data_IF_734887714387
#
_entry.id   IF_734887714387
#
_cell.length_a   1.000
_cell.length_b   1.000
_cell.length_c   1.000
_cell.angle_alpha   90.00
_cell.angle_beta   90.00
_cell.angle_gamma   90.00
#
_symmetry.space_group_name_H-M   'P 1'
#
loop_
_entity.id
_entity.type
_entity.pdbx_description
1 polymer ?
#
# COMPACT_ATOMS: atom_id res chain seq x y z
N UNK A 1 30.74 -18.21 24.37
CA UNK A 1 30.53 -19.33 23.75
C UNK A 1 29.47 -19.29 22.62
N UNK A 2 30.40 -20.04 21.41
CA UNK A 2 29.39 -19.93 20.18
C UNK A 2 28.57 -20.35 20.41
N UNK A 3 26.92 -19.87 19.53
CA UNK A 3 25.79 -19.94 19.29
C UNK A 3 25.76 -21.22 18.97
N UNK A 4 24.95 -22.32 18.73
CA UNK A 4 24.84 -23.52 18.12
C UNK A 4 25.02 -23.59 16.57
N UNK A 5 24.98 -23.75 15.44
CA UNK A 5 24.77 -23.82 14.21
C UNK A 5 23.14 -24.53 14.10
N UNK A 6 22.13 -24.31 14.01
CA UNK A 6 21.00 -25.27 13.95
C UNK A 6 20.38 -25.34 12.68
N UNK A 7 21.47 -24.75 11.85
CA UNK A 7 20.94 -25.41 10.33
C UNK A 7 21.29 -27.01 9.77
N UNK A 8 20.75 -27.50 9.64
CA UNK A 8 20.85 -28.69 9.13
C UNK A 8 21.53 -28.81 7.49
N UNK A 9 21.26 -28.04 6.77
CA UNK A 9 21.66 -27.75 5.71
C UNK A 9 21.59 -25.89 4.96
N UNK A 10 22.64 -25.38 4.69
CA UNK A 10 22.35 -24.22 3.82
C UNK A 10 22.53 -24.25 2.01
N UNK A 11 21.11 -23.77 1.61
CA UNK A 11 21.47 -23.39 0.20
C UNK A 11 21.26 -22.08 -0.28
N UNK A 12 22.05 -21.46 -0.81
CA UNK A 12 22.56 -20.55 -1.42
C UNK A 12 22.14 -20.00 -2.81
N UNK A 13 21.01 -18.88 -2.92
CA UNK A 13 20.51 -18.78 -4.40
C UNK A 13 21.95 -17.85 -5.11
N UNK A 14 21.92 -18.36 -5.89
CA UNK A 14 22.90 -17.63 -7.44
C UNK A 14 22.31 -16.32 -7.88
N UNK A 15 23.01 -15.29 -8.02
CA UNK A 15 22.57 -13.86 -8.51
C UNK A 15 21.26 -13.91 -9.36
N UNK A 16 20.32 -13.46 -8.40
CA UNK A 16 19.03 -13.40 -8.90
C UNK A 16 18.60 -12.30 -10.40
N UNK A 17 17.66 -12.92 -10.96
CA UNK A 17 17.69 -12.59 -12.35
C UNK A 17 17.11 -11.32 -11.38
N UNK A 18 17.18 -9.99 -12.74
CA UNK A 18 16.24 -8.04 -12.57
C UNK A 18 15.51 -8.35 -12.54
N UNK A 19 14.42 -7.96 -11.89
CA UNK A 19 13.46 -7.72 -11.52
C UNK A 19 12.54 -6.41 -11.75
N UNK A 20 12.31 -5.90 -12.71
CA UNK A 20 11.51 -4.77 -13.32
C UNK A 20 10.29 -4.57 -13.02
N UNK A 21 9.35 -3.56 -11.50
CA UNK A 21 8.40 -3.20 -11.41
C UNK A 21 8.06 -2.01 -11.65
N UNK A 22 6.95 -1.25 -12.24
CA UNK A 22 6.14 -0.10 -12.48
C UNK A 22 5.39 -0.07 -10.91
N UNK A 23 5.58 1.35 -10.64
CA UNK A 23 4.53 1.40 -9.38
C UNK A 23 4.04 2.66 -10.35
N UNK A 24 2.73 2.39 -9.98
CA UNK A 24 1.97 3.04 -10.84
C UNK A 24 0.88 3.91 -10.03
N UNK A 25 1.33 5.17 -9.94
CA UNK A 25 0.37 6.46 -9.28
C UNK A 25 -0.81 6.84 -10.01
N UNK A 26 -1.41 6.60 -9.96
CA UNK A 26 -2.90 6.48 -11.04
C UNK A 26 -3.82 7.80 -10.78
N UNK A 27 -2.96 8.90 -10.23
CA UNK A 27 -3.85 10.27 -9.93
C UNK A 27 -2.79 11.17 -11.07
N UNK A 28 -2.76 12.20 -11.00
CA UNK A 28 -2.36 13.12 -11.85
C UNK A 28 -1.20 14.06 -10.58
N UNK A 29 -1.50 13.82 -9.74
CA UNK A 29 -0.52 14.35 -8.22
C UNK A 29 1.25 13.97 -8.83
N UNK A 30 2.13 14.49 -9.28
CA UNK A 30 3.25 14.98 -8.90
C UNK A 30 4.10 14.48 -7.66
N UNK A 31 3.44 15.73 -6.68
CA UNK A 31 4.03 15.50 -5.60
C UNK A 31 3.76 14.04 -4.50
N UNK A 32 2.42 13.45 -5.17
CA UNK A 32 2.84 12.02 -4.28
C UNK A 32 3.38 11.23 -4.95
N UNK A 33 3.48 11.14 -6.41
CA UNK A 33 4.87 10.18 -6.91
C UNK A 33 6.27 10.71 -6.56
N UNK A 34 6.80 11.54 -6.65
CA UNK A 34 7.78 12.09 -5.67
C UNK A 34 8.11 11.65 -3.89
N UNK A 35 7.08 11.84 -3.41
CA UNK A 35 7.30 10.99 -2.18
C UNK A 35 7.35 9.58 -2.22
N UNK A 36 6.94 8.78 -3.48
CA UNK A 36 7.05 7.46 -3.09
C UNK A 36 8.53 6.94 -3.69
N UNK A 37 8.70 8.09 -4.92
CA UNK A 37 10.74 7.60 -5.48
C UNK A 37 11.54 8.29 -4.02
N UNK A 38 11.00 9.19 -3.31
CA UNK A 38 12.09 9.50 -1.82
C UNK A 38 11.77 8.62 -0.96
N UNK A 39 10.97 7.96 -0.44
CA UNK A 39 10.76 6.80 -0.22
C UNK A 39 11.58 5.47 -0.50
N UNK A 40 11.54 5.29 -1.52
CA UNK A 40 12.79 4.25 -1.96
C UNK A 40 14.14 4.98 -2.51
N UNK A 41 14.02 5.85 -1.94
CA UNK A 41 15.41 6.52 -2.11
C UNK A 41 16.13 6.18 -0.56
N UNK A 42 15.51 6.54 -0.16
CA UNK A 42 15.77 6.53 1.51
C UNK A 42 15.94 4.77 2.37
N UNK A 43 14.96 3.83 1.81
CA UNK A 43 14.92 2.39 2.06
C UNK A 43 14.62 1.97 0.47
N UNK A 44 16.12 1.66 -0.14
CA UNK A 44 15.88 0.83 -1.46
C UNK A 44 15.68 -0.34 -1.53
N UNK A 45 14.96 -1.38 -2.14
CA UNK A 45 14.90 -2.62 -2.19
C UNK A 45 16.23 -3.08 -2.42
N UNK A 46 16.17 -4.55 -2.50
CA UNK A 46 17.72 -5.18 -3.23
C UNK A 46 17.39 -4.73 -4.15
N UNK A 47 19.29 -5.00 -4.56
CA UNK A 47 19.79 -5.08 -5.69
C UNK A 47 19.55 -5.02 -6.47
N UNK A 48 18.73 -6.25 -6.87
CA UNK A 48 17.98 -6.95 -8.08
C UNK A 48 16.86 -6.88 -8.43
N UNK A 49 16.13 -5.27 -7.49
CA UNK A 49 15.24 -4.65 -8.30
C UNK A 49 15.14 -3.43 -8.41
N UNK A 50 14.61 -3.43 -9.71
CA UNK A 50 14.52 -1.92 -10.51
C UNK A 50 12.97 -1.12 -10.57
N UNK A 51 12.85 -0.50 -9.32
CA UNK A 51 11.63 0.37 -9.62
C UNK A 51 11.26 1.62 -10.18
N UNK A 52 10.12 1.61 -11.02
CA UNK A 52 10.03 3.05 -12.16
C UNK A 52 8.46 3.10 -12.31
N UNK A 53 8.54 4.51 -11.90
CA UNK A 53 7.06 5.06 -11.46
C UNK A 53 6.44 5.93 -12.33
N UNK A 54 5.26 5.78 -12.53
CA UNK A 54 4.39 6.51 -13.35
C UNK A 54 3.34 7.28 -13.02
N UNK A 55 2.96 8.59 -13.49
CA UNK A 55 2.18 8.99 -12.40
C UNK A 55 1.07 9.33 -13.64
N UNK A 56 -0.35 9.41 -13.49
CA UNK A 56 -1.63 9.69 -14.34
C UNK A 56 -1.47 10.61 -15.07
N UNK A 57 -1.89 10.59 -16.31
CA UNK A 57 -2.25 12.08 -17.34
C UNK A 57 -2.47 13.04 -16.20
N UNK A 58 -3.06 14.40 -17.08
CA UNK A 58 -3.44 15.45 -16.55
C UNK A 58 -4.61 15.28 -16.14
N UNK A 59 -5.22 14.01 -17.17
CA UNK A 59 -6.70 14.12 -16.90
C UNK A 59 -7.59 13.54 -15.95
N UNK A 60 -6.46 12.49 -15.58
CA UNK A 60 -6.60 12.15 -14.24
C UNK A 60 -7.28 13.06 -13.37
N UNK A 61 -7.95 12.63 -12.08
CA UNK A 61 -8.03 13.56 -10.64
C UNK A 61 -6.84 13.46 -10.35
N UNK A 62 -6.44 15.03 -9.45
CA UNK A 62 -5.19 14.99 -8.61
C UNK A 62 -5.31 13.97 -7.34
N UNK A 63 -6.53 14.13 -6.39
CA UNK A 63 -6.84 12.89 -5.96
C UNK A 63 -8.30 11.84 -6.30
N UNK A 64 -7.44 10.83 -5.83
CA UNK A 64 -8.79 9.91 -6.06
C UNK A 64 -9.51 10.12 -4.91
N UNK A 65 -11.13 10.38 -4.51
CA UNK A 65 -11.46 10.22 -3.41
C UNK A 65 -12.78 9.32 -3.24
N UNK A 66 -13.16 9.12 -4.14
CA UNK A 66 -14.40 7.97 -4.59
C UNK A 66 -14.42 7.02 -5.66
N UNK A 67 -15.39 6.41 -5.30
CA UNK A 67 -15.56 4.99 -6.42
C UNK A 67 -15.14 5.44 -7.80
N UNK A 68 -16.40 6.52 -7.95
CA UNK A 68 -16.50 6.63 -9.38
C UNK A 68 -14.67 7.38 -10.05
N UNK A 69 -13.78 8.29 -9.19
CA UNK A 69 -12.89 8.79 -9.55
C UNK A 69 -11.83 7.44 -9.54
N UNK A 70 -11.59 6.28 -8.93
CA UNK A 70 -11.19 5.18 -9.39
C UNK A 70 -11.57 4.44 -10.48
N UNK A 71 -12.41 4.50 -11.16
CA UNK A 71 -13.03 4.04 -12.49
C UNK A 71 -12.60 4.72 -13.32
N UNK A 72 -12.80 6.07 -13.21
CA UNK A 72 -12.36 7.06 -13.97
C UNK A 72 -10.94 7.37 -14.32
N UNK A 73 -9.77 7.23 -13.11
CA UNK A 73 -8.99 7.20 -13.89
C UNK A 73 -7.84 6.11 -14.18
N UNK A 74 -8.70 4.83 -13.59
CA UNK A 74 -8.28 3.60 -14.26
C UNK A 74 -8.26 3.63 -16.10
N UNK A 75 -9.67 4.00 -16.56
CA UNK A 75 -10.04 4.01 -17.93
C UNK A 75 -8.99 5.14 -18.73
N UNK A 76 -8.97 5.76 -17.70
CA UNK A 76 -7.75 7.41 -18.34
C UNK A 76 -6.46 6.65 -18.17
N UNK A 77 -5.40 6.05 -17.61
CA UNK A 77 -4.61 5.30 -16.99
C UNK A 77 -3.98 4.78 -18.08
N UNK A 78 -5.19 3.28 -18.37
CA UNK A 78 -5.01 2.26 -19.19
C UNK A 78 -3.80 2.39 -20.49
N UNK A 79 -4.64 2.99 -21.27
CA UNK A 79 -4.03 3.58 -22.80
C UNK A 79 -2.76 3.88 -22.90
N UNK A 80 -2.28 4.73 -21.68
CA UNK A 80 -0.91 4.92 -21.73
C UNK A 80 0.15 3.64 -20.88
N UNK A 81 -0.51 3.40 -20.67
CA UNK A 81 0.15 1.49 -19.73
C UNK A 81 0.83 0.42 -21.16
N UNK A 82 -0.55 0.47 -22.24
CA UNK A 82 -0.34 -0.57 -22.88
C UNK A 82 0.88 -0.78 -23.92
N UNK A 83 1.66 0.01 -24.51
CA UNK A 83 2.75 0.14 -25.28
C UNK A 83 3.66 -0.75 -24.06
N UNK A 84 3.99 -0.07 -23.04
CA UNK A 84 4.91 -0.90 -21.89
C UNK A 84 4.50 -2.45 -21.38
N UNK A 85 2.89 -2.60 -21.50
CA UNK A 85 2.97 -4.43 -21.34
C UNK A 85 3.01 -5.18 -22.92
N UNK A 86 2.77 -4.42 -24.31
CA UNK A 86 3.29 -4.83 -24.81
C UNK A 86 4.73 -5.27 -25.00
N UNK A 87 5.38 -4.49 -25.04
CA UNK A 87 6.72 -4.58 -24.84
C UNK A 87 7.46 -5.24 -23.96
N UNK A 88 6.72 -5.56 -22.97
CA UNK A 88 7.06 -6.91 -22.15
C UNK A 88 8.17 -5.43 -21.28
N UNK A 89 8.25 -4.51 -20.89
CA UNK A 89 9.28 -3.36 -20.54
C UNK A 89 9.26 -3.82 -18.83
N UNK A 90 8.42 -4.27 -18.01
CA UNK A 90 8.03 -4.43 -16.52
C UNK A 90 7.91 -5.81 -16.14
N UNK A 91 8.51 -6.61 -15.36
CA UNK A 91 7.93 -7.64 -14.75
C UNK A 91 6.33 -7.54 -13.78
N UNK A 92 6.29 -6.69 -12.98
CA UNK A 92 5.19 -6.44 -12.72
C UNK A 92 4.25 -5.28 -12.33
N UNK A 93 3.11 -4.75 -12.01
CA UNK A 93 2.41 -3.11 -11.86
C UNK A 93 2.18 -3.47 -10.67
N UNK A 94 2.36 -2.28 -9.81
CA UNK A 94 2.02 -1.84 -8.57
C UNK A 94 1.20 -0.66 -8.84
N UNK A 95 -0.19 -0.83 -8.36
CA UNK A 95 -0.95 0.28 -8.37
C UNK A 95 -1.43 0.92 -7.06
N UNK A 96 -0.40 2.01 -7.15
CA UNK A 96 -0.70 2.95 -6.01
C UNK A 96 -1.67 3.81 -5.34
N UNK A 97 -3.01 3.61 -5.34
CA UNK A 97 -3.91 3.75 -4.80
C UNK A 97 -4.74 2.76 -4.10
N UNK A 98 -5.27 3.39 -2.53
CA UNK A 98 -5.37 2.44 -1.65
C UNK A 98 -6.91 2.44 -1.37
N UNK A 99 -7.47 1.85 -2.64
CA UNK A 99 -8.43 1.22 -2.51
C UNK A 99 -8.58 -0.29 -3.44
N UNK A 100 -10.27 -0.50 -3.77
CA UNK A 100 -10.28 -1.80 -4.60
C UNK A 100 -10.38 -1.27 -6.05
N UNK A 101 -9.09 -0.91 -6.70
CA UNK A 101 -9.02 0.35 -7.55
C UNK A 101 -9.09 -1.00 -9.02
N UNK A 102 -9.96 -0.66 -9.75
CA UNK A 102 -10.23 -1.65 -11.13
C UNK A 102 -8.69 -1.58 -12.21
N UNK A 103 -7.89 -0.70 -11.55
CA UNK A 103 -6.74 -0.75 -12.67
C UNK A 103 -6.01 -1.96 -12.97
N UNK A 104 -5.67 -2.55 -11.37
CA UNK A 104 -4.55 -4.39 -11.63
C UNK A 104 -5.44 -5.34 -12.48
N UNK A 105 -6.59 -5.09 -12.37
CA UNK A 105 -7.73 -6.57 -12.99
C UNK A 105 -7.44 -5.98 -14.38
N UNK A 106 -7.88 -4.64 -14.65
CA UNK A 106 -7.83 -4.18 -16.28
C UNK A 106 -6.24 -4.17 -17.04
N UNK A 107 -5.31 -4.04 -16.24
CA UNK A 107 -3.88 -4.15 -17.11
C UNK A 107 -3.63 -6.03 -17.25
N UNK A 108 -3.97 -6.69 -16.03
CA UNK A 108 -3.84 -8.39 -16.21
C UNK A 108 -4.74 -8.80 -17.50
N UNK A 109 -6.11 -8.10 -17.78
CA UNK A 109 -6.55 -8.65 -18.99
C UNK A 109 -6.39 -7.92 -20.32
N UNK A 110 -5.67 -6.86 -20.09
CA UNK A 110 -4.88 -6.16 -21.21
C UNK A 110 -3.74 -7.11 -21.53
N UNK A 111 -3.17 -7.83 -20.78
CA UNK A 111 -2.04 -8.41 -21.31
C UNK A 111 -2.46 -9.90 -21.34
N UNK A 112 -3.54 -10.49 -21.59
CA UNK A 112 -4.15 -11.62 -21.35
C UNK A 112 -3.33 -12.69 -20.26
N UNK A 113 -3.36 -11.88 -18.97
CA UNK A 113 -3.27 -12.25 -17.90
C UNK A 113 -1.57 -12.63 -18.29
N UNK A 114 -0.40 -12.43 -18.42
CA UNK A 114 0.82 -12.39 -18.46
C UNK A 114 1.59 -11.79 -17.92
N UNK A 115 1.54 -10.79 -17.66
CA UNK A 115 1.75 -9.37 -16.22
C UNK A 115 1.09 -9.96 -14.86
N UNK A 116 2.00 -9.44 -13.75
CA UNK A 116 1.67 -9.40 -12.60
C UNK A 116 1.41 -7.91 -11.84
N UNK A 117 0.60 -8.22 -11.39
CA UNK A 117 -0.17 -6.49 -10.91
C UNK A 117 -0.69 -7.26 -9.43
N UNK A 118 -1.18 -5.82 -8.69
CA UNK A 118 -1.23 -6.22 -7.28
C UNK A 118 -1.69 -4.29 -6.83
N UNK A 119 -3.02 -4.15 -6.23
CA UNK A 119 -3.15 -3.06 -5.68
C UNK A 119 -2.46 -2.54 -4.34
N UNK A 120 -2.14 -1.84 -3.74
CA UNK A 120 -1.12 -1.19 -2.67
C UNK A 120 -2.63 -2.08 -1.63
N UNK A 121 -3.84 -1.72 -1.57
CA UNK A 121 -4.67 -2.26 -0.93
C UNK A 121 -4.41 -3.47 -0.01
N UNK A 122 -4.84 -4.63 -1.38
CA UNK A 122 -4.44 -6.15 -1.34
C UNK A 122 -3.07 -6.22 -0.82
N UNK A 123 -1.92 -5.61 -1.68
CA UNK A 123 -0.65 -5.55 -1.13
C UNK A 123 -0.57 -5.26 0.86
N UNK A 124 -1.13 -4.52 1.48
CA UNK A 124 -1.43 -4.15 2.58
C UNK A 124 -1.89 -5.22 3.55
N UNK A 125 -3.23 -5.47 3.06
CA UNK A 125 -3.73 -6.96 3.47
C UNK A 125 -3.41 -8.05 3.89
N UNK A 126 -2.75 -8.60 3.03
CA UNK A 126 -2.19 -9.58 3.27
C UNK A 126 -0.72 -9.75 3.88
N UNK A 127 0.13 -8.38 3.88
CA UNK A 127 1.28 -8.19 4.73
C UNK A 127 0.34 -7.99 6.04
N UNK A 128 -0.41 -7.09 6.78
CA UNK A 128 -1.18 -7.33 7.74
C UNK A 128 -1.60 -8.62 8.04
N UNK A 129 -2.05 -9.85 7.67
CA UNK A 129 -2.61 -10.97 8.30
C UNK A 129 -1.45 -11.51 8.36
N UNK A 130 -0.17 -11.65 7.48
CA UNK A 130 0.86 -12.17 7.62
C UNK A 130 1.76 -12.02 9.16
N UNK A 131 1.98 -10.99 9.31
CA UNK A 131 2.36 -9.97 10.49
C UNK A 131 1.56 -10.27 11.72
N UNK A 132 0.38 -10.45 11.80
CA UNK A 132 -0.51 -10.20 12.96
C UNK A 132 -0.76 -11.87 13.68
N UNK A 133 -0.77 -12.10 14.52
CA UNK A 133 -0.98 -13.49 15.38
C UNK A 133 -2.48 -13.92 15.14
N UNK A 134 -2.73 -15.32 15.15
CA UNK A 134 -4.14 -15.66 14.84
C UNK A 134 -4.92 -14.87 15.52
N UNK A 135 -4.93 -14.19 16.64
CA UNK A 135 -5.73 -13.63 17.84
C UNK A 135 -5.82 -12.17 17.67
N UNK A 136 -4.74 -11.68 16.99
CA UNK A 136 -4.95 -10.27 16.29
C UNK A 136 -5.24 -9.55 15.60
N UNK A 137 -5.64 -8.04 15.52
CA UNK A 137 -5.87 -7.58 14.62
C UNK A 137 -5.70 -6.49 13.95
N UNK A 138 -5.52 -6.23 12.76
CA UNK A 138 -4.99 -5.11 11.74
C UNK A 138 -6.18 -4.02 11.73
N UNK A 139 -5.70 -2.94 11.55
CA UNK A 139 -6.35 -1.66 11.27
C UNK A 139 -5.94 -0.96 10.03
N UNK A 140 -6.94 -0.01 9.60
CA UNK A 140 -6.32 0.77 8.13
C UNK A 140 -6.57 2.50 8.79
N UNK A 141 -5.65 3.06 8.35
CA UNK A 141 -6.10 4.65 8.75
C UNK A 141 -6.01 5.16 7.26
N UNK A 142 -6.80 5.95 6.97
CA UNK A 142 -6.79 6.45 5.42
C UNK A 142 -7.22 8.15 5.72
N UNK A 143 -7.43 8.26 4.60
CA UNK A 143 -8.05 9.53 3.85
C UNK A 143 -9.14 10.26 4.25
N UNK A 144 -10.28 10.36 3.46
CA UNK A 144 -11.39 10.89 3.28
C UNK A 144 -12.80 9.56 4.11
N UNK A 145 -13.75 10.46 5.11
CA UNK A 145 -14.47 9.64 5.38
C UNK A 145 -14.95 9.02 4.80
N UNK A 146 -15.49 8.75 3.49
CA UNK A 146 -16.12 8.14 2.31
C UNK A 146 -15.20 6.21 2.20
N UNK A 147 -14.10 6.61 2.66
CA UNK A 147 -12.85 5.64 2.53
C UNK A 147 -13.23 4.28 3.88
N UNK A 148 -13.83 4.69 5.09
CA UNK A 148 -14.40 4.05 6.17
C UNK A 148 -15.65 2.64 5.20
N UNK A 149 -16.62 3.11 4.68
CA UNK A 149 -17.24 2.05 4.00
C UNK A 149 -16.88 1.78 3.07
N UNK A 150 -15.83 2.12 2.21
CA UNK A 150 -15.46 1.58 1.33
C UNK A 150 -14.96 0.80 1.07
N UNK A 151 -13.65 1.09 2.12
CA UNK A 151 -12.38 -0.18 2.07
C UNK A 151 -13.24 -1.79 3.23
N UNK A 152 -14.00 -1.34 3.97
CA UNK A 152 -14.60 -2.25 4.81
C UNK A 152 -14.97 -3.55 3.67
N UNK A 153 -16.15 -2.83 2.84
CA UNK A 153 -16.39 -3.45 1.57
C UNK A 153 -15.74 -3.93 0.98
N UNK A 154 -14.85 -3.31 0.61
CA UNK A 154 -13.52 -4.09 -0.31
C UNK A 154 -12.61 -5.37 0.43
N UNK A 155 -12.11 -4.93 1.64
CA UNK A 155 -11.87 -6.00 2.59
C UNK A 155 -12.97 -7.14 2.80
N UNK A 156 -13.59 -7.12 2.80
CA UNK A 156 -14.88 -8.31 2.73
C UNK A 156 -14.97 -8.69 1.23
N UNK A 157 -15.03 -8.20 0.24
CA UNK A 157 -15.11 -8.67 -1.05
C UNK A 157 -13.46 -9.59 -1.31
N UNK A 158 -12.40 -8.51 -1.23
CA UNK A 158 -11.31 -9.49 -1.40
C UNK A 158 -10.92 -10.65 -0.58
N UNK A 159 -11.22 -10.29 0.84
CA UNK A 159 -11.11 -11.93 1.65
C UNK A 159 -12.35 -13.18 1.54
N UNK A 160 -13.25 -12.90 0.65
CA UNK A 160 -14.65 -13.35 0.49
C UNK A 160 -15.20 -13.47 1.49
N UNK A 161 -15.20 -12.89 2.30
CA UNK A 161 -15.85 -13.01 4.02
C UNK A 161 -17.02 -11.69 3.87
N UNK A 162 -18.31 -11.94 4.47
CA UNK A 162 -19.08 -11.08 4.58
C UNK A 162 -18.30 -10.42 6.32
N UNK A 163 -17.50 -11.27 6.81
CA UNK A 163 -17.41 -10.30 8.29
C UNK A 163 -16.24 -11.12 8.60
N UNK A 164 -14.92 -10.41 9.33
CA UNK A 164 -13.81 -10.73 9.92
C UNK A 164 -13.12 -10.47 11.10
N UNK A 165 -12.98 -11.29 12.50
CA UNK A 165 -12.89 -11.21 13.60
C UNK A 165 -11.03 -10.81 13.48
N UNK A 166 -10.73 -10.94 12.29
CA UNK A 166 -9.01 -10.18 12.16
C UNK A 166 -8.88 -8.77 11.76
N UNK A 167 -9.85 -8.09 11.70
CA UNK A 167 -10.26 -6.66 11.40
C UNK A 167 -10.66 -5.67 12.22
N UNK A 168 -9.81 -4.65 12.65
CA UNK A 168 -10.43 -3.82 13.46
C UNK A 168 -11.26 -2.33 13.03
N UNK A 169 -11.20 -2.02 11.45
CA UNK A 169 -11.84 -1.26 11.26
C UNK A 169 -10.83 -0.19 10.45
N UNK A 170 -11.55 0.71 9.74
CA UNK A 170 -10.84 1.62 9.60
C UNK A 170 -11.29 2.97 9.86
N UNK A 171 -10.06 4.07 10.06
CA UNK A 171 -10.20 5.30 10.84
C UNK A 171 -9.77 5.90 9.74
N UNK A 172 -10.44 7.68 8.92
CA UNK A 172 -9.98 8.29 8.71
C UNK A 172 -9.31 9.88 8.97
N UNK A 173 -8.23 10.30 8.35
CA UNK A 173 -7.88 11.72 8.68
C UNK A 173 -9.15 12.73 9.08
N UNK A 174 -9.74 12.39 7.73
CA UNK A 174 -11.11 13.74 7.14
C UNK A 174 -10.31 14.57 5.96
N UNK A 175 -9.14 14.00 5.96
CA UNK A 175 -8.16 14.93 4.59
C UNK A 175 -8.51 13.85 3.24
N UNK A 176 -8.32 14.77 2.08
CA UNK A 176 -7.96 13.92 1.20
C UNK A 176 -6.38 13.59 0.56
N UNK A 177 -5.85 12.93 -0.07
CA UNK A 177 -4.65 12.75 -0.64
C UNK A 177 -3.67 13.93 -0.75
N UNK A 178 -4.37 14.87 -1.06
CA UNK A 178 -3.16 16.07 -1.61
C UNK A 178 -3.07 16.61 0.06
N UNK A 179 -4.44 17.00 0.43
CA UNK A 179 -4.30 17.67 1.93
C UNK A 179 -3.78 16.98 2.81
N UNK A 180 -3.22 15.76 2.34
CA UNK A 180 -2.39 15.43 3.66
C UNK A 180 -1.02 16.12 3.26
N UNK A 181 -0.37 16.40 1.80
CA UNK A 181 0.76 17.01 1.62
C UNK A 181 0.30 18.75 2.02
N UNK A 182 -0.71 19.37 1.78
CA UNK A 182 -0.67 20.69 1.33
C UNK A 182 -0.83 21.46 2.77
N UNK A 183 -1.44 20.25 4.17
CA UNK A 183 -1.58 20.71 5.34
C UNK A 183 -0.76 21.08 6.13
N UNK A 184 -0.45 21.68 7.36
CA UNK A 184 0.67 21.74 8.30
C UNK A 184 1.08 20.22 8.88
N UNK A 185 2.50 19.64 8.74
CA UNK A 185 2.31 18.31 9.18
C UNK A 185 2.09 18.07 10.29
N UNK A 186 2.03 19.07 11.52
CA UNK A 186 1.89 18.92 12.86
C UNK A 186 -0.11 18.78 13.08
N UNK A 187 -0.61 18.83 12.10
CA UNK A 187 -1.96 18.83 11.86
C UNK A 187 -2.52 17.71 10.85
N UNK A 188 -1.64 17.12 10.20
CA UNK A 188 -1.25 15.69 9.54
C UNK A 188 -1.23 14.89 10.40
N UNK A 189 -0.32 14.93 10.93
CA UNK A 189 0.21 13.84 11.82
C UNK A 189 -0.59 13.84 13.10
N UNK A 190 -1.57 15.12 13.93
CA UNK A 190 -2.34 14.72 14.69
C UNK A 190 -3.21 14.14 14.72
N UNK A 191 -4.08 13.54 12.84
CA UNK A 191 -5.44 13.43 12.65
C UNK A 191 -4.72 11.60 12.70
N UNK A 192 -3.91 11.36 12.30
CA UNK A 192 -2.98 10.24 11.74
C UNK A 192 -3.01 9.69 13.34
N UNK A 193 -2.59 10.25 14.03
CA UNK A 193 -2.40 10.20 15.73
C UNK A 193 -3.70 9.72 16.53
N UNK A 194 -4.67 10.27 16.25
CA UNK A 194 -6.39 9.72 16.33
C UNK A 194 -6.52 8.76 15.74
N UNK A 195 -6.40 8.46 14.73
CA UNK A 195 -6.64 7.14 13.89
C UNK A 195 -6.07 6.31 14.97
N UNK A 196 -4.73 6.32 14.63
CA UNK A 196 -4.14 5.10 15.14
C UNK A 196 -4.62 4.89 16.68
N UNK A 197 -4.78 5.47 17.40
CA UNK A 197 -5.02 5.68 19.30
C UNK A 197 -6.78 5.01 19.21
N UNK A 198 -7.37 5.33 18.52
CA UNK A 198 -9.18 4.69 18.38
C UNK A 198 -8.71 3.11 17.62
N UNK A 199 -7.96 3.05 16.71
CA UNK A 199 -7.42 1.13 16.31
C UNK A 199 -6.84 0.48 17.18
N UNK A 200 -5.94 0.82 17.83
CA UNK A 200 -4.87 0.26 18.59
C UNK A 200 -6.30 0.01 20.18
N UNK A 201 -6.63 1.73 20.60
CA UNK A 201 -6.71 1.51 22.27
C UNK A 201 -8.37 0.79 22.54
N UNK A 202 -8.92 0.95 21.19
CA UNK A 202 -10.47 1.31 21.64
C UNK A 202 -10.93 -0.29 20.40
N UNK A 203 -10.56 -0.91 19.53
CA UNK A 203 -10.46 -1.50 18.63
C UNK A 203 -9.95 -2.98 18.84
N UNK A 204 -8.51 -2.87 19.59
CA UNK A 204 -7.44 -3.76 19.54
C UNK A 204 -7.04 -4.46 18.41
N UNK A 205 -6.63 -3.28 17.16
CA UNK A 205 -5.28 -3.75 16.42
C UNK A 205 -4.11 -3.72 16.54
N UNK A 206 -3.37 -4.47 16.55
CA UNK A 206 -1.83 -4.99 16.66
C UNK A 206 -1.19 -4.42 14.99
N UNK A 207 -1.71 -4.46 14.21
CA UNK A 207 -0.92 -3.90 12.54
C UNK A 207 -1.71 -2.90 12.27
N UNK A 208 -1.10 -1.81 11.63
CA UNK A 208 -1.77 -0.60 11.34
C UNK A 208 -1.00 -0.79 10.05
N UNK A 209 -2.49 -0.45 8.89
CA UNK A 209 -1.85 -0.26 7.11
C UNK A 209 -2.05 1.08 7.39
N UNK A 210 -1.42 2.35 6.69
CA UNK A 210 -1.01 3.25 5.86
C UNK A 210 -1.94 3.03 5.01
N UNK A 211 -3.48 3.45 4.87
CA UNK A 211 -4.22 3.78 3.66
C UNK A 211 -4.55 4.58 2.95
N UNK A 212 -3.39 5.18 2.17
CA UNK A 212 -3.10 6.00 1.72
C UNK A 212 -1.66 5.97 0.89
N UNK A 213 -1.70 6.26 -0.42
CA UNK A 213 0.17 5.86 -1.24
C UNK A 213 0.99 7.78 -0.43
N UNK A 214 -0.33 8.62 -0.64
CA UNK A 214 0.50 9.96 -0.06
C UNK A 214 0.63 10.06 1.87
N UNK A 215 0.58 8.80 2.29
CA UNK A 215 0.91 8.49 4.04
C UNK A 215 2.18 7.65 3.82
N UNK A 216 2.71 7.49 3.09
CA UNK A 216 4.16 6.49 2.78
C UNK A 216 4.93 7.89 3.98
N UNK A 217 5.75 6.82 4.34
CA UNK A 217 6.74 7.76 5.33
C UNK A 217 6.23 8.39 6.28
N UNK A 218 4.89 7.98 6.92
CA UNK A 218 4.61 8.98 8.46
C UNK A 218 3.95 7.67 9.27
N UNK A 219 4.79 6.84 9.25
CA UNK A 219 5.44 6.11 10.52
C UNK A 219 5.18 6.56 11.84
N UNK A 220 5.90 7.88 11.64
CA UNK A 220 6.06 8.54 13.14
C UNK A 220 4.67 9.44 13.41
N UNK A 221 4.16 9.35 12.76
CA UNK A 221 2.49 9.96 13.11
C UNK A 221 1.94 8.81 13.68
N UNK A 222 2.13 7.75 13.69
CA UNK A 222 1.22 6.37 14.62
C UNK A 222 2.08 6.57 15.74
N UNK A 223 3.06 6.29 16.00
CA UNK A 223 3.81 6.12 16.90
C UNK A 223 3.72 7.65 17.64
N UNK A 224 3.47 8.66 17.05
CA UNK A 224 3.20 9.74 18.15
C UNK A 224 1.73 10.20 18.79
N UNK A 225 0.69 9.39 18.18
CA UNK A 225 -0.57 8.84 18.74
C UNK A 225 -0.31 8.23 19.77
N UNK A 226 0.18 7.51 19.53
CA UNK A 226 0.00 6.08 21.08
C UNK A 226 0.74 6.28 22.02
N UNK A 227 0.50 5.87 23.04
CA UNK A 227 0.90 5.80 24.51
C UNK A 227 2.53 4.70 24.53
N UNK A 228 3.49 5.77 25.00
CA UNK A 228 4.91 4.91 25.04
C UNK A 228 4.58 3.14 24.96
N UNK A 229 3.57 2.97 25.46
CA UNK A 229 3.20 1.24 26.29
C UNK A 229 2.90 0.26 24.99
N UNK A 230 2.72 0.97 23.47
CA UNK A 230 2.16 0.26 22.21
C UNK A 230 3.76 0.46 21.21
N UNK A 231 4.85 0.86 21.42
CA UNK A 231 5.50 1.34 20.91
C UNK A 231 6.32 -0.29 20.33
N UNK A 232 6.48 -1.34 20.89
CA UNK A 232 7.04 -2.28 20.68
C UNK A 232 6.02 -3.74 20.57
N UNK A 233 4.50 -3.03 20.49
CA UNK A 233 4.13 -3.97 20.17
C UNK A 233 2.70 -3.59 19.26
N UNK A 234 3.12 -2.83 18.10
CA UNK A 234 1.90 -2.80 16.96
C UNK A 234 3.40 -2.66 16.11
N UNK A 235 2.71 -3.39 14.83
CA UNK A 235 3.58 -3.15 14.00
C UNK A 235 2.48 -1.89 12.60
N UNK A 236 3.32 -1.20 11.73
CA UNK A 236 3.15 -0.28 10.64
C UNK A 236 3.27 -1.35 9.40
N UNK A 237 2.06 -1.37 8.40
CA UNK A 237 2.54 -1.49 7.08
C UNK A 237 2.23 -0.24 6.18
N UNK A 238 3.07 0.27 5.26
CA UNK A 238 3.21 0.96 4.06
C UNK A 238 2.97 0.23 2.79
N UNK A 239 1.33 -0.16 2.21
CA UNK A 239 1.18 -0.54 1.24
C UNK A 239 2.11 -0.33 -0.03
N UNK A 240 2.80 0.57 -0.62
CA UNK A 240 3.54 0.38 -1.48
C UNK A 240 5.08 -0.54 -0.95
N UNK A 241 5.49 -0.57 0.04
CA UNK A 241 6.67 -1.02 0.56
C UNK A 241 6.14 -2.92 0.26
N UNK A 242 5.19 -2.84 0.96
CA UNK A 242 4.75 -4.36 0.80
C UNK A 242 3.98 -4.79 -0.17
N UNK A 243 3.84 -4.00 -1.21
CA UNK A 243 3.51 -4.23 -2.78
C UNK A 243 4.60 -4.64 -3.42
N UNK A 244 5.72 -4.00 -3.57
CA UNK A 244 6.67 -4.07 -3.89
C UNK A 244 7.52 -5.47 -3.19
N UNK A 245 7.51 -6.03 -2.32
CA UNK A 245 8.12 -7.04 -1.78
C UNK A 245 7.50 -8.49 -2.14
N UNK A 246 6.27 -8.14 -2.08
CA UNK A 246 4.84 -9.24 -2.21
C UNK A 246 5.46 -9.77 -3.91
N UNK A 247 5.90 -8.54 -4.56
CA UNK A 247 5.58 -8.76 -6.42
C UNK A 247 7.00 -9.34 -6.64
N UNK A 248 8.25 -8.86 -5.98
CA UNK A 248 9.41 -9.11 -6.39
C UNK A 248 9.10 -10.75 -5.87
N UNK A 249 8.66 -11.80 -5.11
CA UNK A 249 8.29 -12.93 -5.21
C UNK A 249 7.63 -13.15 -5.75
N UNK A 250 6.97 -12.82 -6.41
CA UNK A 250 5.87 -13.54 -7.84
C UNK A 250 6.27 -13.68 -9.18
N UNK A 251 7.68 -13.04 -9.57
CA UNK A 251 8.12 -12.86 -10.84
C UNK A 251 9.42 -13.24 -11.12
#
# INVERSE_FOLDING_TARGET
>A
MSTPDLAAATVRGTNGRAIKILVVNPNSSESITQSLVDMFRTSPPPAHITISFFTGPPECPKSIDNERECHSSAKTCLPHLLPAIKAHQYDAYLVACYSEHPLPNMLRTASGNTVTCLGIFEASVLHALARADPDEKFGIITTGRVWESLLTTALHHFLGVSATSRFAGVASTGYSAIELHDMPQSEVYEKIGQGARRLVEQHGARVICLGCAGMTGMEEAVWGGLDPQWKDKIQIVDGVQAGVSILSGMV
#
